data_IF_738520461922
#
_entry.id   IF_738520461922
#
_cell.length_a   1.000
_cell.length_b   1.000
_cell.length_c   1.000
_cell.angle_alpha   90.00
_cell.angle_beta   90.00
_cell.angle_gamma   90.00
#
_symmetry.space_group_name_H-M   'P 1'
#
loop_
_entity.id
_entity.type
_entity.pdbx_description
1 polymer ?
#
# COMPACT_ATOMS: atom_id res chain seq x y z
N UNK A 1 21.03 -0.39 9.35
CA UNK A 1 20.77 1.03 9.11
C UNK A 1 19.89 0.42 7.85
N UNK A 2 18.27 0.87 7.16
CA UNK A 2 18.12 0.74 5.88
C UNK A 2 18.71 1.64 4.95
N UNK A 3 19.49 1.57 4.18
CA UNK A 3 20.05 2.40 3.28
C UNK A 3 18.45 3.15 2.59
N UNK A 4 18.43 4.37 3.15
CA UNK A 4 17.11 5.48 2.15
C UNK A 4 17.85 5.89 0.58
N UNK A 5 17.44 5.27 -0.44
CA UNK A 5 18.32 5.90 -1.93
C UNK A 5 18.50 7.46 -1.87
N UNK A 6 18.87 7.79 -2.37
CA UNK A 6 19.43 9.34 -3.15
C UNK A 6 18.36 8.95 -4.29
N UNK A 7 17.62 10.59 -4.36
CA UNK A 7 17.36 10.97 -5.73
C UNK A 7 18.23 10.78 -6.90
N UNK A 8 19.44 11.42 -6.49
CA UNK A 8 20.48 11.36 -7.74
C UNK A 8 20.91 9.88 -8.45
N UNK A 9 21.09 8.43 -7.60
CA UNK A 9 21.37 7.66 -7.78
C UNK A 9 20.76 6.76 -8.58
N UNK A 10 21.73 6.31 -9.90
CA UNK A 10 21.32 5.49 -10.72
C UNK A 10 20.43 4.41 -10.49
N UNK A 11 19.45 4.35 -11.36
CA UNK A 11 18.23 3.02 -11.26
C UNK A 11 18.04 2.25 -11.78
N UNK A 12 17.94 0.89 -12.24
CA UNK A 12 18.04 0.21 -13.24
C UNK A 12 16.78 0.32 -13.59
N UNK A 13 16.58 0.21 -15.19
CA UNK A 13 14.65 0.13 -15.87
C UNK A 13 13.95 -1.29 -15.02
N UNK A 14 15.13 -2.44 -15.11
CA UNK A 14 14.18 -3.30 -14.95
C UNK A 14 15.35 -4.44 -14.42
N UNK A 15 14.81 -4.90 -13.01
CA UNK A 15 16.07 -6.42 -12.48
C UNK A 15 15.15 -7.73 -12.77
N UNK A 16 15.64 -8.71 -13.08
CA UNK A 16 15.63 -9.67 -13.48
C UNK A 16 14.94 -10.80 -11.76
N UNK A 17 14.23 -12.03 -11.80
CA UNK A 17 13.64 -12.39 -10.80
C UNK A 17 14.31 -13.16 -10.01
N UNK A 18 15.24 -13.91 -10.38
CA UNK A 18 16.68 -14.26 -9.81
C UNK A 18 17.12 -13.47 -8.74
N UNK A 19 18.18 -12.40 -9.07
CA UNK A 19 18.11 -10.96 -8.45
C UNK A 19 17.45 -10.69 -8.02
N UNK A 20 16.08 -10.25 -7.65
CA UNK A 20 15.17 -9.90 -6.81
C UNK A 20 14.85 -10.98 -5.56
N UNK A 21 15.26 -12.12 -5.65
CA UNK A 21 15.02 -13.37 -4.60
C UNK A 21 16.05 -13.25 -3.84
N UNK A 22 17.50 -12.75 -4.35
CA UNK A 22 18.57 -12.90 -3.68
C UNK A 22 18.87 -11.22 -3.11
N UNK A 23 18.02 -10.41 -3.03
CA UNK A 23 18.17 -9.42 -2.29
C UNK A 23 17.33 -9.78 -0.84
N UNK A 24 17.68 -8.80 0.29
CA UNK A 24 17.50 -9.06 1.65
C UNK A 24 15.95 -8.49 1.81
N UNK A 25 14.95 -9.40 2.85
CA UNK A 25 13.43 -8.68 3.18
C UNK A 25 13.75 -7.33 3.86
N UNK A 26 12.95 -6.27 2.95
CA UNK A 26 12.14 -5.20 3.85
C UNK A 26 11.04 -5.22 4.64
N UNK A 27 11.39 -4.35 5.71
CA UNK A 27 10.10 -4.95 6.79
C UNK A 27 9.86 -3.87 7.04
N UNK A 28 8.68 -2.94 7.65
CA UNK A 28 8.16 -1.63 8.42
C UNK A 28 8.36 -2.45 9.50
N UNK A 29 8.95 -1.43 10.17
CA UNK A 29 9.38 -1.39 12.12
C UNK A 29 8.67 -0.38 12.61
N UNK A 30 7.67 0.02 12.02
CA UNK A 30 6.80 1.37 12.86
C UNK A 30 5.38 0.18 13.57
N UNK A 31 4.80 1.26 14.19
CA UNK A 31 4.08 0.89 15.10
C UNK A 31 2.73 0.54 14.05
N UNK A 32 2.12 -1.05 14.52
CA UNK A 32 0.69 -0.73 14.12
C UNK A 32 -0.15 -1.11 14.50
N UNK A 33 -1.16 -0.75 14.22
CA UNK A 33 -2.74 -0.50 14.78
C UNK A 33 -3.55 -1.27 13.86
N UNK A 34 -4.57 -2.12 14.46
CA UNK A 34 -5.86 -2.70 13.98
C UNK A 34 -6.82 -1.96 14.35
N UNK A 35 -7.78 -1.43 13.68
CA UNK A 35 -9.05 -1.08 13.61
C UNK A 35 -10.28 -2.20 13.31
N UNK A 36 -10.86 -2.69 14.39
CA UNK A 36 -12.30 -3.45 13.98
C UNK A 36 -13.38 -3.32 14.87
N UNK A 37 -13.32 -2.14 15.12
CA UNK A 37 -15.16 -1.58 15.58
C UNK A 37 -15.14 0.12 15.11
N UNK A 38 -16.00 0.09 15.37
CA UNK A 38 -16.52 1.61 14.83
C UNK A 38 -16.03 2.80 15.99
N UNK A 39 -15.21 2.44 17.19
CA UNK A 39 -14.88 3.50 18.12
C UNK A 39 -13.11 3.69 17.28
N UNK A 40 -12.75 2.63 17.34
CA UNK A 40 -11.41 2.30 16.56
C UNK A 40 -10.96 3.15 15.06
N UNK A 41 -11.79 2.51 14.53
CA UNK A 41 -12.27 3.17 12.76
C UNK A 41 -12.11 4.90 13.18
N UNK A 42 -13.33 5.53 13.54
CA UNK A 42 -13.48 6.96 14.12
C UNK A 42 -11.72 7.26 14.72
N UNK A 43 -11.52 6.83 15.57
CA UNK A 43 -9.66 7.19 16.16
C UNK A 43 -9.25 7.38 15.32
N UNK A 44 -9.00 6.17 14.49
CA UNK A 44 -7.25 6.38 13.91
C UNK A 44 -7.89 7.15 12.49
N UNK A 45 -8.70 7.02 12.17
CA UNK A 45 -9.03 7.51 11.03
C UNK A 45 -8.73 9.04 11.20
N UNK A 46 -9.36 9.55 12.24
CA UNK A 46 -9.07 10.93 12.62
C UNK A 46 -7.72 11.38 12.96
N UNK A 47 -6.76 10.16 13.48
CA UNK A 47 -5.50 10.69 13.63
C UNK A 47 -4.74 10.28 12.21
N UNK A 48 -5.00 9.87 11.12
CA UNK A 48 -4.51 9.81 9.84
C UNK A 48 -5.09 10.82 8.63
N UNK A 49 -6.06 11.90 8.98
CA UNK A 49 -6.76 12.30 8.18
C UNK A 49 -5.24 14.09 8.80
N UNK A 50 -4.77 13.69 9.40
CA UNK A 50 -3.32 14.87 9.63
C UNK A 50 -2.24 14.48 9.02
N UNK A 51 -2.39 13.58 8.34
CA UNK A 51 -1.01 12.97 7.28
C UNK A 51 -1.30 13.81 5.92
N UNK A 52 -0.15 14.11 5.27
CA UNK A 52 -0.83 14.74 3.90
C UNK A 52 -0.19 13.78 2.55
N UNK A 53 0.67 12.71 3.25
CA UNK A 53 0.88 11.58 2.26
C UNK A 53 0.93 10.19 3.05
N UNK A 54 -0.08 9.27 2.02
CA UNK A 54 -0.21 7.89 2.67
C UNK A 54 -0.43 6.84 1.92
N UNK A 55 0.95 6.03 2.35
CA UNK A 55 0.62 4.55 1.57
C UNK A 55 -0.53 4.03 1.48
N UNK A 56 -1.27 3.18 0.50
CA UNK A 56 -2.61 2.94 0.16
C UNK A 56 -2.25 0.98 -0.18
N UNK A 57 -2.75 -0.01 0.44
CA UNK A 57 -3.20 -0.90 -0.50
C UNK A 57 -4.68 -1.49 0.40
N UNK A 58 -5.11 -2.30 -0.62
CA UNK A 58 -5.97 -3.56 0.26
C UNK A 58 -5.78 -4.98 -0.01
N UNK A 59 -6.61 -5.98 0.91
CA UNK A 59 -6.06 -7.41 0.98
C UNK A 59 -7.95 -7.90 0.58
N UNK A 60 -7.39 -8.95 -0.32
CA UNK A 60 -8.74 -9.36 -0.29
C UNK A 60 -8.84 -11.01 0.30
N UNK A 61 -9.63 -11.58 0.63
CA UNK A 61 -9.58 -13.13 0.86
C UNK A 61 -9.58 -14.21 -0.71
N UNK A 62 -8.39 -14.78 -1.44
CA UNK A 62 -8.57 -15.02 -2.51
C UNK A 62 -9.37 -15.94 -2.86
N UNK A 63 -9.51 -16.42 -4.06
CA UNK A 63 -10.40 -17.44 -4.55
C UNK A 63 -9.70 -18.49 -5.59
N UNK A 64 -9.22 -19.82 -5.02
CA UNK A 64 -8.76 -20.85 -5.60
C UNK A 64 -9.22 -21.53 -6.53
N UNK A 65 -10.68 -21.26 -7.30
CA UNK A 65 -11.59 -21.64 -7.84
C UNK A 65 -12.37 -20.71 -8.68
N UNK A 66 -12.79 -20.85 -10.11
CA UNK A 66 -13.36 -19.80 -10.78
C UNK A 66 -14.40 -19.43 -10.02
N UNK A 67 -14.80 -18.45 -10.54
CA UNK A 67 -16.01 -17.33 -9.40
C UNK A 67 -15.56 -15.41 -9.05
N UNK A 68 -16.51 -15.21 -9.00
CA UNK A 68 -16.66 -13.36 -8.39
C UNK A 68 -15.36 -13.37 -7.60
N UNK A 69 -14.38 -12.57 -7.65
CA UNK A 69 -13.33 -12.24 -6.61
C UNK A 69 -13.98 -11.53 -4.98
N UNK A 70 -13.28 -12.24 -4.16
CA UNK A 70 -14.06 -11.54 -2.95
C UNK A 70 -13.83 -10.03 -3.17
N UNK A 71 -14.97 -9.51 -1.80
CA UNK A 71 -15.05 -7.67 -1.80
C UNK A 71 -13.05 -7.69 -0.74
N UNK A 72 -13.44 -6.71 -0.59
CA UNK A 72 -11.95 -6.03 -0.01
C UNK A 72 -12.20 -6.47 1.68
N UNK A 73 -11.21 -7.01 1.89
CA UNK A 73 -11.41 -7.37 3.92
C UNK A 73 -10.75 -6.61 4.57
N UNK A 74 -9.35 -5.92 3.76
CA UNK A 74 -8.94 -5.09 4.51
C UNK A 74 -8.45 -3.50 3.90
N UNK A 75 -8.21 -2.49 3.92
CA UNK A 75 -7.64 -1.54 3.90
C UNK A 75 -6.42 -1.60 4.93
N UNK A 76 -5.00 -1.11 3.93
CA UNK A 76 -3.41 -0.74 4.84
C UNK A 76 -3.77 0.79 4.35
N UNK A 77 -3.36 1.86 5.45
CA UNK A 77 -3.02 3.07 5.28
C UNK A 77 -1.27 3.37 5.89
N UNK A 78 -0.71 3.40 5.42
CA UNK A 78 0.81 3.92 6.44
C UNK A 78 1.19 5.45 6.37
N UNK A 79 2.00 5.52 7.33
CA UNK A 79 2.53 6.77 7.46
C UNK A 79 4.71 6.49 7.66
N UNK A 80 5.27 7.25 7.60
CA UNK A 80 6.66 6.71 8.03
C UNK A 80 6.82 6.06 9.29
N UNK A 81 5.85 6.07 9.79
CA UNK A 81 6.36 5.88 11.40
C UNK A 81 5.09 4.88 11.82
N UNK A 82 4.00 4.98 11.38
CA UNK A 82 2.62 4.03 11.49
C UNK A 82 2.25 3.27 10.45
N UNK A 83 1.67 2.38 10.89
CA UNK A 83 0.70 1.40 9.15
C UNK A 83 -1.03 1.38 10.32
N UNK A 84 -1.79 1.40 9.62
CA UNK A 84 -3.18 1.13 10.25
C UNK A 84 -4.29 0.06 9.76
N UNK A 85 -4.70 -0.92 10.21
CA UNK A 85 -5.12 -1.60 9.24
C UNK A 85 -6.55 -1.72 10.01
N UNK A 86 -7.43 -1.30 8.78
CA UNK A 86 -8.26 -1.57 8.88
C UNK A 86 -9.41 -2.34 8.37
N UNK A 87 -10.30 -3.13 9.21
CA UNK A 87 -10.77 -4.28 9.01
C UNK A 87 -12.38 -4.54 8.81
N UNK A 88 -12.38 -4.36 6.72
CA UNK A 88 -13.63 -4.37 6.83
C UNK A 88 -14.71 -5.43 6.88
N UNK A 89 -14.21 -6.40 6.79
CA UNK A 89 -15.14 -7.82 6.88
C UNK A 89 -14.91 -8.30 8.97
N UNK A 90 -16.65 -8.65 9.04
CA UNK A 90 -17.43 -8.69 8.10
C UNK A 90 -18.62 -8.13 7.68
N UNK A 91 -18.46 -6.54 8.20
CA UNK A 91 -18.91 -5.45 8.48
C UNK A 91 -19.58 -4.97 6.83
N UNK A 92 -17.94 -5.03 6.01
CA UNK A 92 -18.31 -4.43 5.02
C UNK A 92 -18.76 -2.94 4.74
N UNK A 93 -17.75 -1.92 5.59
CA UNK A 93 -18.35 -0.34 5.60
C UNK A 93 -16.87 0.27 5.71
N UNK A 94 -16.80 1.21 5.04
CA UNK A 94 -15.63 2.49 4.57
C UNK A 94 -15.86 3.45 5.92
N UNK A 95 -16.75 3.68 6.08
CA UNK A 95 -17.28 4.72 7.38
C UNK A 95 -16.77 6.07 7.12
N UNK A 96 -15.75 6.09 8.57
CA UNK A 96 -14.83 7.57 8.34
C UNK A 96 -14.01 7.60 7.57
N UNK A 97 -12.90 6.13 6.88
CA UNK A 97 -12.31 6.37 5.75
C UNK A 97 -12.43 7.10 4.98
N UNK A 98 -13.75 7.34 4.43
CA UNK A 98 -14.24 8.22 3.20
C UNK A 98 -13.91 9.60 3.26
N UNK A 99 -14.11 10.06 3.90
CA UNK A 99 -13.08 11.67 4.14
C UNK A 99 -11.80 11.81 4.12
N UNK A 100 -10.98 10.61 4.28
CA UNK A 100 -9.98 10.45 3.83
C UNK A 100 -9.29 10.05 2.75
N UNK A 101 -10.34 8.95 2.12
CA UNK A 101 -10.35 8.77 0.53
C UNK A 101 -10.46 9.73 -0.22
N UNK A 102 -11.83 10.72 -0.37
CA UNK A 102 -12.68 11.50 -1.10
C UNK A 102 -11.11 13.11 -1.18
N UNK A 103 -10.52 12.72 -0.13
CA UNK A 103 -9.88 14.37 0.18
C UNK A 103 -8.61 14.16 -0.50
N UNK A 104 -8.66 15.16 -1.75
CA UNK A 104 -7.35 15.47 -2.48
C UNK A 104 -6.44 16.29 -1.92
N UNK A 105 -6.31 16.72 -0.59
CA UNK A 105 -4.96 17.05 0.26
C UNK A 105 -4.62 15.85 1.09
N UNK A 106 -4.65 14.65 0.79
CA UNK A 106 -4.49 13.89 1.37
C UNK A 106 -4.18 13.07 -0.24
N UNK A 107 -2.94 12.47 0.21
CA UNK A 107 -2.38 11.28 -1.07
C UNK A 107 -2.00 10.52 -0.56
N UNK A 108 -2.87 9.51 -1.47
CA UNK A 108 -3.00 7.98 -1.19
C UNK A 108 -2.11 7.19 -2.33
N UNK A 109 -0.77 6.81 -2.00
CA UNK A 109 -0.21 6.13 -3.21
C UNK A 109 -0.35 4.20 -3.11
N UNK A 110 0.10 3.82 -4.67
CA UNK A 110 -0.15 2.57 -4.03
C UNK A 110 -0.29 2.17 -5.91
N UNK A 111 -0.13 0.45 -5.93
CA UNK A 111 -0.27 0.05 -7.65
C UNK A 111 -1.63 -0.50 -7.66
N UNK A 112 -1.78 -0.60 -8.96
CA UNK A 112 -3.04 -1.04 -9.53
C UNK A 112 -4.07 -0.37 -9.11
N UNK A 113 -4.23 0.72 -8.62
CA UNK A 113 -5.50 1.33 -7.17
C UNK A 113 -6.94 1.37 -8.31
N UNK A 114 -6.92 1.33 -9.66
CA UNK A 114 -8.24 1.46 -10.47
C UNK A 114 -9.05 0.54 -10.61
N UNK A 115 -8.47 -0.77 -10.01
CA UNK A 115 -9.25 -1.79 -9.98
C UNK A 115 -9.91 -1.91 -7.89
N UNK A 116 -8.54 -1.49 -7.30
CA UNK A 116 -9.25 -1.30 -6.16
C UNK A 116 -10.15 -0.63 -5.77
N UNK A 117 -10.03 0.63 -6.34
CA UNK A 117 -11.24 1.87 -5.56
C UNK A 117 -11.96 1.46 -6.80
N UNK A 118 -12.53 0.96 -7.71
CA UNK A 118 -13.78 0.39 -7.97
C UNK A 118 -14.26 -0.63 -7.15
N UNK A 119 -13.50 -1.93 -6.68
CA UNK A 119 -13.88 -2.54 -5.76
C UNK A 119 -14.28 -2.15 -4.17
N UNK A 120 -13.76 -0.85 -4.05
CA UNK A 120 -14.12 -0.47 -2.64
C UNK A 120 -15.48 0.52 -2.44
N UNK A 121 -15.60 1.08 -3.68
CA UNK A 121 -17.15 1.83 -4.53
C UNK A 121 -18.35 0.63 -4.30
N UNK A 122 -17.79 -0.50 -4.61
CA UNK A 122 -19.10 -1.46 -4.31
C UNK A 122 -19.32 -1.73 -2.96
N UNK A 123 -18.27 -1.43 -1.62
CA UNK A 123 -18.67 -1.32 -0.47
C UNK A 123 -19.39 -0.42 -0.16
N UNK A 124 -18.94 0.71 -0.18
CA UNK A 124 -19.41 1.97 0.21
C UNK A 124 -19.32 3.14 -1.19
N UNK A 125 -20.36 3.42 -1.32
CA UNK A 125 -19.96 5.01 -2.08
C UNK A 125 -19.69 6.01 -2.03
N UNK A 126 -18.53 6.21 -2.88
CA UNK A 126 -17.32 7.50 -2.66
C UNK A 126 -16.61 8.13 -3.78
N UNK A 127 -16.37 9.05 -3.77
CA UNK A 127 -15.62 9.56 -4.98
C UNK A 127 -14.08 10.23 -4.61
N UNK A 128 -13.33 8.92 -4.76
CA UNK A 128 -11.96 9.18 -4.57
C UNK A 128 -11.01 9.80 -5.34
N UNK A 129 -10.49 10.73 -4.71
CA UNK A 129 -9.43 11.83 -5.25
C UNK A 129 -7.94 11.66 -4.06
N UNK A 130 -7.21 12.53 -4.51
CA UNK A 130 -5.78 12.30 -4.23
C UNK A 130 -5.07 11.18 -4.46
N UNK A 131 -5.43 9.98 -5.59
CA UNK A 131 -4.78 9.10 -5.48
C UNK A 131 -3.81 8.81 -6.42
N UNK A 132 -1.86 8.43 -6.29
CA UNK A 132 -1.16 8.50 -7.20
C UNK A 132 -0.81 6.93 -7.38
N UNK A 133 -1.15 6.70 -8.42
CA UNK A 133 -0.61 5.41 -9.12
C UNK A 133 0.88 5.53 -9.17
N UNK A 134 1.98 4.28 -8.42
CA UNK A 134 3.16 4.34 -8.67
C UNK A 134 3.83 3.67 -10.27
N UNK A 135 2.62 3.12 -10.50
CA UNK A 135 3.00 2.41 -12.14
C UNK A 135 2.84 3.66 -13.09
N UNK A 136 2.46 4.70 -12.80
CA UNK A 136 2.26 5.84 -13.71
C UNK A 136 4.15 6.75 -13.47
N UNK A 137 4.07 7.05 -12.56
CA UNK A 137 5.50 7.62 -11.64
C UNK A 137 6.50 6.90 -12.22
N UNK A 138 6.88 5.63 -12.00
CA UNK A 138 7.63 4.60 -12.49
C UNK A 138 8.09 5.14 -13.96
N UNK A 139 7.09 5.13 -14.62
CA UNK A 139 6.40 5.23 -16.34
C UNK A 139 7.54 6.30 -16.86
N UNK A 140 6.90 7.63 -15.72
CA UNK A 140 7.77 8.70 -16.02
C UNK A 140 9.21 8.73 -15.97
N UNK A 141 9.49 8.19 -14.91
CA UNK A 141 10.97 7.56 -14.62
C UNK A 141 11.89 6.51 -15.65
N UNK A 142 11.16 5.82 -16.72
CA UNK A 142 11.29 4.77 -17.64
C UNK A 142 11.78 3.76 -16.96
N UNK A 143 11.34 3.41 -15.83
CA UNK A 143 10.96 2.37 -15.50
C UNK A 143 9.97 1.38 -16.19
N UNK A 144 10.36 0.28 -16.86
CA UNK A 144 9.83 -0.96 -17.38
C UNK A 144 8.62 -2.08 -16.33
N UNK A 145 9.32 -1.97 -14.57
CA UNK A 145 8.68 -2.84 -13.91
C UNK A 145 7.78 -2.09 -12.81
N UNK A 146 6.43 -2.01 -13.02
CA UNK A 146 5.87 -0.84 -12.41
C UNK A 146 5.00 -2.35 -10.99
N UNK A 147 4.89 -3.43 -10.66
CA UNK A 147 4.84 -4.02 -9.54
C UNK A 147 5.70 -3.25 -8.00
N UNK A 148 4.85 -3.37 -6.99
CA UNK A 148 5.30 -2.95 -6.09
C UNK A 148 6.76 -3.99 -5.25
N UNK A 149 6.55 -4.76 -5.58
CA UNK A 149 8.12 -5.77 -5.35
C UNK A 149 8.90 -5.62 -6.10
N UNK A 150 8.66 -4.99 -7.29
CA UNK A 150 10.14 -4.81 -8.14
C UNK A 150 10.16 -3.61 -8.16
N UNK A 151 9.51 -2.14 -7.50
CA UNK A 151 9.87 -1.12 -7.68
C UNK A 151 10.52 -0.97 -6.40
N UNK A 152 10.18 -1.91 -5.28
CA UNK A 152 10.91 -1.84 -4.04
C UNK A 152 12.57 -2.06 -4.25
N UNK A 153 12.62 -3.50 -4.83
CA UNK A 153 13.81 -4.38 -5.56
C UNK A 153 15.18 -2.70 -6.42
N UNK A 154 14.20 -2.35 -7.12
CA UNK A 154 15.32 -1.21 -8.29
C UNK A 154 15.56 -0.01 -7.47
N UNK A 155 14.87 0.63 -6.37
CA UNK A 155 14.85 1.58 -6.03
C UNK A 155 15.59 0.95 -4.35
N UNK A 156 15.18 0.58 -3.38
CA UNK A 156 15.69 0.03 -2.36
C UNK A 156 17.04 -1.06 -2.36
N UNK A 157 17.25 -1.80 -3.53
CA UNK A 157 18.02 -3.10 -3.22
C UNK A 157 17.22 -4.08 -2.06
N UNK A 158 16.04 -4.16 -1.73
CA UNK A 158 15.59 -4.91 -0.78
C UNK A 158 14.14 -5.88 -1.31
N UNK A 159 13.62 -6.29 -1.21
CA UNK A 159 12.54 -7.14 -1.53
C UNK A 159 11.32 -7.29 -0.52
N UNK A 160 10.51 -6.98 -1.34
CA UNK A 160 8.93 -7.06 -0.60
C UNK A 160 8.43 -8.91 -0.37
N UNK A 161 7.81 -9.40 1.37
CA UNK A 161 7.68 -11.09 1.06
C UNK A 161 6.37 -11.14 -0.04
N UNK A 162 6.20 -12.86 -0.03
CA UNK A 162 5.25 -13.25 -0.59
C UNK A 162 4.45 -13.69 0.05
N UNK A 163 4.98 -14.06 1.27
CA UNK A 163 4.13 -15.12 2.34
C UNK A 163 2.69 -14.60 2.79
N UNK A 164 2.13 -13.72 2.66
CA UNK A 164 0.54 -13.37 3.33
C UNK A 164 0.15 -12.88 1.98
N UNK A 165 0.57 -12.84 0.91
CA UNK A 165 -0.32 -12.19 -0.35
C UNK A 165 -1.54 -12.89 -0.68
N UNK A 166 -1.50 -14.52 -0.48
CA UNK A 166 -2.44 -15.33 -0.52
C UNK A 166 -3.20 -15.57 0.65
N UNK A 167 -3.20 -15.20 1.44
CA UNK A 167 -3.97 -15.22 2.76
C UNK A 167 -5.33 -15.38 2.88
N UNK A 168 -6.12 -15.97 3.75
CA UNK A 168 -7.68 -15.32 4.25
C UNK A 168 -7.39 -14.39 4.73
N UNK A 169 -7.86 -13.27 4.50
CA UNK A 169 -7.69 -11.50 5.35
C UNK A 169 -9.20 -11.95 5.55
N UNK A 170 -9.98 -12.21 5.66
CA UNK A 170 -11.29 -12.60 6.21
C UNK A 170 -11.16 -13.19 7.96
N UNK A 171 -9.71 -14.06 7.88
CA UNK A 171 -9.67 -14.84 9.27
C UNK A 171 -9.65 -13.81 10.43
N UNK A 172 -10.09 -13.97 11.39
CA UNK A 172 -10.26 -13.33 13.16
C UNK A 172 -9.22 -14.01 13.59
N UNK A 173 -8.62 -13.97 14.83
CA UNK A 173 -7.58 -12.15 14.55
C UNK A 173 -6.56 -12.31 13.09
N UNK A 174 -6.30 -11.16 12.97
CA UNK A 174 -4.83 -11.05 12.24
C UNK A 174 -3.58 -11.71 12.30
N UNK A 175 -2.89 -12.69 11.80
CA UNK A 175 -1.81 -12.88 12.32
C UNK A 175 -0.39 -11.90 12.05
N UNK A 176 0.14 -12.15 13.51
CA UNK A 176 1.95 -11.10 13.03
C UNK A 176 1.92 -11.40 11.87
N UNK A 177 2.47 -12.45 10.92
CA UNK A 177 2.20 -12.40 9.59
C UNK A 177 1.57 -11.42 8.41
N UNK A 178 0.19 -11.83 8.71
CA UNK A 178 -0.65 -10.32 7.76
C UNK A 178 -0.03 -9.14 8.31
N UNK A 179 -0.61 -9.01 9.20
CA UNK A 179 0.27 -7.72 10.10
C UNK A 179 1.43 -6.77 9.46
N UNK A 180 2.29 -7.96 9.76
CA UNK A 180 3.91 -7.52 9.10
C UNK A 180 3.66 -6.74 7.64
N UNK A 181 3.15 -8.41 7.14
CA UNK A 181 2.90 -7.77 5.54
C UNK A 181 2.22 -6.50 4.69
N UNK A 182 1.35 -6.59 5.57
CA UNK A 182 -0.23 -5.68 5.42
C UNK A 182 0.53 -4.21 5.35
N UNK A 183 1.38 -3.91 6.55
CA UNK A 183 1.71 -2.50 6.94
C UNK A 183 2.85 -2.82 6.55
N UNK A 184 3.85 -3.27 5.47
CA UNK A 184 4.79 -2.83 4.85
C UNK A 184 4.82 -2.56 3.69
N UNK A 185 3.87 -3.63 2.83
CA UNK A 185 3.48 -3.10 1.55
C UNK A 185 2.77 -1.69 1.47
N UNK A 186 1.81 -1.41 2.53
CA UNK A 186 1.42 0.26 2.67
C UNK A 186 2.68 1.54 2.94
N UNK A 187 3.80 0.32 3.76
CA UNK A 187 4.43 2.03 4.10
C UNK A 187 5.42 2.15 2.76
N UNK A 188 5.73 0.67 1.82
CA UNK A 188 6.67 0.87 1.56
C UNK A 188 6.30 1.27 -0.21
N UNK A 189 4.91 1.24 -0.65
CA UNK A 189 4.26 2.63 -1.74
C UNK A 189 4.40 4.28 -1.08
N UNK A 190 4.57 4.36 -0.05
CA UNK A 190 4.41 5.58 0.40
C UNK A 190 5.91 6.45 -0.21
N UNK A 191 6.87 5.37 0.74
CA UNK A 191 8.34 5.54 0.40
C UNK A 191 8.67 6.02 -0.87
N UNK A 192 8.24 4.47 -1.71
CA UNK A 192 8.51 4.64 -3.10
C UNK A 192 7.74 6.44 -4.02
N UNK A 193 6.97 6.35 -3.39
CA UNK A 193 5.80 7.50 -4.02
C UNK A 193 7.11 8.72 -3.32
N UNK A 194 7.52 8.78 -2.26
CA UNK A 194 8.75 10.57 -2.38
C UNK A 194 9.62 10.45 -3.01
N UNK A 195 10.49 9.20 -2.91
CA UNK A 195 11.58 8.91 -3.69
C UNK A 195 10.86 9.40 -5.05
N UNK A 196 10.01 8.72 -6.21
CA UNK A 196 10.23 8.92 -7.31
C UNK A 196 9.45 10.59 -7.65
N UNK A 197 8.81 11.21 -6.61
CA UNK A 197 8.44 13.11 -6.84
C UNK A 197 9.70 13.40 -6.83
N UNK A 198 10.77 13.17 -5.95
CA UNK A 198 11.63 14.05 -5.45
C UNK A 198 12.84 13.75 -7.13
N UNK A 199 12.46 12.57 -7.49
CA UNK A 199 13.50 12.45 -8.76
C UNK A 199 13.10 12.53 -9.95
N UNK A 200 11.76 12.85 -10.16
CA UNK A 200 11.07 14.04 -10.67
C UNK A 200 11.15 15.14 -11.18
N UNK A 201 11.42 15.82 -9.62
CA UNK A 201 11.34 17.49 -9.36
C UNK A 201 12.98 17.61 -9.63
N UNK A 202 13.49 16.59 -9.70
CA UNK A 202 15.20 17.19 -10.00
C UNK A 202 15.50 16.55 -11.89
N UNK A 203 14.58 16.32 -12.12
CA UNK A 203 14.45 16.03 -13.74
C UNK A 203 13.96 17.30 -14.52
N UNK A 204 13.22 17.34 -14.19
CA UNK A 204 12.36 18.91 -14.73
C UNK A 204 13.14 20.22 -14.25
#
# INVERSE_FOLDING_TARGET
MNHIPSPEDEVPKRLDKETINELPLIRFHGAVQVAEDSKTFNRLAARLSKFPVLGFDIECKPNFKRGPNNPPALIQLATADQAFLFRLYPIFKLGPLIEILENPKIIKTGVALKDDLHNLQKIEEFSGAGFEDLAKLAQSLNIEQTGLRNLTAIFFKQRLSKSAQLSNWQKRPLSSSQKNYAATDAWISRELYLIMKARLDHVS
#
